data_IF_274892117863
#
_entry.id   IF_274892117863
#
_cell.length_a   1.000
_cell.length_b   1.000
_cell.length_c   1.000
_cell.angle_alpha   90.00
_cell.angle_beta   90.00
_cell.angle_gamma   90.00
#
_symmetry.space_group_name_H-M   'P 1'
#
loop_
_entity.id
_entity.type
_entity.pdbx_description
1 polymer ?
#
# COMPACT_ATOMS: atom_id res chain seq x y z
N UNK A 1 3.09 0.30 -2.77
CA UNK A 1 2.91 1.28 -2.01
C UNK A 1 1.74 1.59 -1.04
N UNK A 2 0.70 1.82 -1.77
CA UNK A 2 -0.41 2.43 -1.09
C UNK A 2 -1.48 1.43 -0.13
N UNK A 3 -1.37 -0.19 -0.34
CA UNK A 3 -1.65 -0.30 0.90
C UNK A 3 -1.05 -0.58 2.35
N UNK A 4 -0.05 -0.24 2.31
CA UNK A 4 1.09 0.08 3.73
C UNK A 4 0.29 1.72 4.21
N UNK A 5 0.21 2.85 3.24
CA UNK A 5 -0.47 3.65 3.73
C UNK A 5 -1.48 3.45 4.09
N UNK A 6 -2.71 3.28 3.55
CA UNK A 6 -4.35 2.84 3.92
C UNK A 6 -4.27 1.74 5.46
N UNK A 7 -3.20 1.13 5.35
CA UNK A 7 -3.25 -0.12 6.53
C UNK A 7 -1.68 0.43 7.80
N UNK A 8 -1.80 1.97 7.35
CA UNK A 8 -0.37 2.24 8.18
C UNK A 8 -0.65 1.92 9.63
N UNK A 9 -1.84 2.39 10.01
CA UNK A 9 -1.91 2.75 11.57
C UNK A 9 -2.39 0.84 12.46
N UNK A 10 -2.87 0.08 11.65
CA UNK A 10 -2.97 -1.33 11.79
C UNK A 10 -1.50 -2.13 11.78
N UNK A 11 -0.79 -1.79 10.79
CA UNK A 11 0.85 -1.93 10.51
C UNK A 11 1.86 -1.33 11.11
N UNK A 12 1.51 -0.34 12.33
CA UNK A 12 2.57 0.57 12.48
C UNK A 12 3.90 0.53 12.96
N UNK A 13 3.72 -0.56 14.41
CA UNK A 13 4.45 -1.00 15.04
C UNK A 13 5.74 -2.24 13.62
N UNK A 14 5.32 -2.76 13.08
CA UNK A 14 5.79 -3.65 12.11
C UNK A 14 6.46 -2.60 10.97
N UNK A 15 5.99 -1.71 11.01
CA UNK A 15 6.36 -0.90 10.02
C UNK A 15 7.64 0.10 10.16
N UNK A 16 7.27 0.71 11.75
CA UNK A 16 8.77 1.26 12.27
C UNK A 16 9.79 0.15 12.46
N UNK A 17 9.58 -0.98 13.39
CA UNK A 17 10.92 -2.11 12.97
C UNK A 17 11.11 -2.28 11.47
N UNK A 18 10.24 -2.58 10.48
CA UNK A 18 10.83 -2.65 8.94
C UNK A 18 11.92 -1.36 8.68
N UNK A 19 11.29 -0.26 8.99
CA UNK A 19 11.77 1.34 8.87
C UNK A 19 13.35 1.20 9.71
N UNK A 20 13.64 0.15 11.10
CA UNK A 20 14.68 0.35 11.29
C UNK A 20 15.67 -0.95 10.51
N UNK A 21 15.33 -1.46 10.68
CA UNK A 21 16.09 -3.10 10.32
C UNK A 21 16.28 -3.27 9.20
N UNK A 22 15.73 -2.88 8.08
CA UNK A 22 15.93 -2.89 6.89
C UNK A 22 16.51 -1.60 5.84
N UNK A 23 16.27 -0.77 6.35
CA UNK A 23 16.08 1.14 5.82
C UNK A 23 17.42 1.91 6.74
N UNK A 24 17.49 1.16 7.88
CA UNK A 24 18.61 2.09 8.83
C UNK A 24 17.61 3.61 9.81
N UNK A 25 16.39 3.67 9.22
CA UNK A 25 15.87 4.77 10.00
C UNK A 25 15.42 4.60 11.45
N UNK A 26 16.70 5.30 12.48
CA UNK A 26 16.55 5.06 13.82
C UNK A 26 15.76 6.07 14.52
N UNK A 27 15.73 7.33 13.68
CA UNK A 27 15.23 8.70 14.22
C UNK A 27 13.79 8.90 13.89
N UNK A 28 13.45 9.87 14.97
CA UNK A 28 11.44 10.36 14.57
C UNK A 28 10.55 9.27 15.37
N UNK A 29 9.28 9.48 15.63
CA UNK A 29 8.51 8.78 15.84
C UNK A 29 7.85 7.51 15.11
N UNK A 30 7.31 6.17 15.62
CA UNK A 30 7.02 5.47 14.65
C UNK A 30 6.38 5.66 13.56
N UNK A 31 5.45 6.40 13.25
CA UNK A 31 4.71 7.37 12.18
C UNK A 31 5.32 7.69 11.00
N UNK A 32 6.57 8.95 11.85
CA UNK A 32 7.28 9.24 10.68
C UNK A 32 8.10 8.15 10.50
N UNK A 33 9.13 6.79 10.97
CA UNK A 33 9.87 5.94 10.41
C UNK A 33 8.76 5.19 9.12
N UNK A 34 7.59 4.16 9.43
CA UNK A 34 7.00 4.44 8.52
C UNK A 34 6.77 4.90 7.71
N UNK A 35 5.91 5.82 7.89
CA UNK A 35 6.04 6.98 6.52
C UNK A 35 7.51 7.14 5.54
N UNK A 36 8.54 7.59 6.29
CA UNK A 36 10.07 6.99 5.54
C UNK A 36 10.23 5.44 5.16
N UNK A 37 9.81 4.72 5.80
CA UNK A 37 9.90 3.22 5.29
C UNK A 37 9.40 3.04 3.92
N UNK A 38 7.97 3.49 4.01
CA UNK A 38 7.39 3.52 2.67
C UNK A 38 7.38 4.13 1.42
N UNK A 39 8.05 5.73 1.41
CA UNK A 39 8.62 6.34 0.70
C UNK A 39 10.13 5.72 -0.01
N UNK A 40 10.64 4.69 1.40
CA UNK A 40 11.97 3.96 0.63
C UNK A 40 11.56 3.04 -0.01
N UNK A 41 10.45 2.30 0.24
CA UNK A 41 10.12 1.19 -0.30
C UNK A 41 9.72 1.27 -1.93
N UNK A 42 8.85 2.53 -2.29
CA UNK A 42 8.74 3.35 -3.49
C UNK A 42 9.95 3.30 -4.12
N UNK A 43 10.61 4.36 -3.89
CA UNK A 43 12.09 4.85 -4.32
C UNK A 43 12.71 3.64 -4.78
N UNK A 44 12.75 2.52 -4.14
CA UNK A 44 13.41 1.27 -4.38
C UNK A 44 13.40 0.60 -5.33
N UNK A 45 11.74 0.41 -6.00
CA UNK A 45 11.27 -0.03 -6.79
C UNK A 45 11.34 0.23 -7.77
N UNK A 46 11.09 1.50 -7.99
CA UNK A 46 11.31 2.62 -9.00
C UNK A 46 12.72 2.53 -9.29
N UNK A 47 13.34 2.42 -8.84
CA UNK A 47 15.55 2.47 -9.23
C UNK A 47 15.76 1.07 -9.73
N UNK A 48 15.04 -0.02 -9.70
CA UNK A 48 15.03 -0.95 -9.89
C UNK A 48 14.34 -1.13 -11.74
N UNK A 49 13.34 0.30 -11.91
CA UNK A 49 12.77 0.38 -13.23
C UNK A 49 10.86 0.17 -13.20
N UNK A 50 10.83 -0.59 -11.71
CA UNK A 50 9.33 -0.98 -11.53
C UNK A 50 8.44 0.40 -11.22
N UNK A 51 7.64 0.92 -12.29
CA UNK A 51 7.18 2.13 -11.91
C UNK A 51 5.77 1.73 -10.74
N UNK A 52 5.93 2.43 -9.55
CA UNK A 52 4.77 2.37 -8.75
C UNK A 52 3.62 3.05 -8.38
N UNK A 53 3.01 3.43 -9.85
CA UNK A 53 1.72 4.22 -9.39
C UNK A 53 0.50 3.42 -10.92
N UNK A 54 -0.57 3.49 -11.07
CA UNK A 54 -1.00 2.60 -11.92
C UNK A 54 -0.97 3.40 -13.23
N UNK A 55 -1.56 4.83 -13.03
CA UNK A 55 -1.19 5.94 -14.57
C UNK A 55 0.45 5.98 -15.54
N UNK A 56 1.40 5.53 -14.66
CA UNK A 56 3.07 5.17 -14.87
C UNK A 56 2.22 3.45 -16.46
N UNK A 57 1.73 3.27 -16.09
CA UNK A 57 1.27 1.60 -17.19
C UNK A 57 0.26 2.15 -17.76
N UNK A 58 -0.40 3.45 -17.75
CA UNK A 58 -1.64 3.68 -18.62
C UNK A 58 -2.78 3.49 -18.31
N UNK A 59 -2.98 2.68 -16.80
CA UNK A 59 -4.29 2.63 -15.71
C UNK A 59 -4.84 3.68 -15.71
N UNK A 60 -6.29 3.95 -15.73
CA UNK A 60 -6.78 5.10 -15.19
C UNK A 60 -7.81 4.87 -13.92
N UNK A 61 -8.73 5.21 -13.67
CA UNK A 61 -9.73 5.59 -12.68
C UNK A 61 -10.84 4.40 -12.68
N UNK A 62 -11.10 3.98 -14.63
CA UNK A 62 -11.32 3.30 -14.66
C UNK A 62 -11.58 1.93 -14.40
N UNK A 63 -10.38 1.24 -14.09
CA UNK A 63 -9.76 0.19 -13.96
C UNK A 63 -10.36 -0.10 -11.87
N UNK A 64 -10.87 0.89 -11.32
CA UNK A 64 -10.41 0.90 -10.19
C UNK A 64 -12.24 -0.03 -9.83
N UNK A 65 -13.11 0.83 -10.50
CA UNK A 65 -14.20 0.19 -10.64
C UNK A 65 -14.06 -1.50 -10.52
N UNK A 66 -13.39 -2.01 -12.10
CA UNK A 66 -13.39 -2.82 -12.38
C UNK A 66 -12.96 -4.30 -11.93
N UNK A 67 -11.74 -3.63 -10.83
CA UNK A 67 -11.30 -4.49 -10.23
C UNK A 67 -12.15 -4.82 -8.45
N UNK A 68 -12.31 -3.48 -8.36
CA UNK A 68 -13.37 -3.94 -6.74
C UNK A 68 -14.97 -4.80 -7.17
N UNK A 69 -15.56 -4.75 -9.05
CA UNK A 69 -16.88 -5.49 -9.02
C UNK A 69 -15.83 -7.10 -9.14
N UNK A 70 -14.37 -7.27 -9.94
CA UNK A 70 -14.05 -8.75 -9.56
C UNK A 70 -13.90 -9.44 -8.33
N UNK A 71 -13.46 -8.30 -7.06
CA UNK A 71 -12.92 -8.70 -6.14
C UNK A 71 -14.33 -9.22 -5.45
N UNK A 72 -15.43 -8.51 -5.66
CA UNK A 72 -16.85 -9.26 -4.92
C UNK A 72 -17.52 -10.88 -5.76
N UNK A 73 -17.16 -10.17 -7.42
CA UNK A 73 -17.55 -12.07 -7.90
C UNK A 73 -17.17 -13.01 -7.67
N UNK A 74 -15.66 -12.13 -6.92
CA UNK A 74 -14.84 -14.03 -6.45
C UNK A 74 -15.01 -14.25 -5.31
N UNK A 75 -15.22 -13.85 -4.39
CA UNK A 75 -15.93 -13.26 -3.09
C UNK A 75 -14.79 -12.96 -2.01
N UNK A 76 -13.90 -12.24 -3.02
CA UNK A 76 -12.63 -12.05 -2.42
C UNK A 76 -12.94 -10.58 -1.10
N UNK A 77 -14.49 -10.62 -0.60
CA UNK A 77 -14.87 -9.33 0.42
C UNK A 77 -13.70 -9.27 1.69
N UNK A 78 -13.03 -10.10 2.43
CA UNK A 78 -12.32 -10.06 3.55
C UNK A 78 -10.98 -10.27 3.67
N UNK A 79 -10.22 -9.62 3.25
CA UNK A 79 -8.36 -9.58 2.47
C UNK A 79 -7.67 -9.47 3.68
N UNK A 80 -6.13 -9.44 3.83
CA UNK A 80 -5.46 -9.16 4.48
C UNK A 80 -5.47 -9.68 6.26
N UNK A 81 -4.22 -9.60 6.79
CA UNK A 81 -4.14 -10.83 8.03
C UNK A 81 -5.59 -10.43 9.16
N UNK A 82 -5.67 -9.76 9.17
CA UNK A 82 -7.05 -9.51 10.11
C UNK A 82 -8.45 -9.39 9.37
N UNK A 83 -8.74 -9.67 8.13
CA UNK A 83 -9.77 -10.08 7.29
C UNK A 83 -9.94 -8.54 6.79
N UNK A 84 -9.75 -7.57 7.54
CA UNK A 84 -10.29 -5.67 7.29
C UNK A 84 -10.30 -5.20 6.01
N UNK A 85 -9.46 -5.84 5.16
CA UNK A 85 -9.76 -5.50 3.99
C UNK A 85 -10.62 -5.64 2.88
N UNK A 86 -12.16 -5.33 3.10
CA UNK A 86 -13.13 -4.92 2.43
C UNK A 86 -13.04 -4.59 0.70
N UNK A 87 -13.86 -5.16 -0.59
CA UNK A 87 -13.97 -3.95 -1.40
C UNK A 87 -13.97 -2.60 -1.83
N UNK A 88 -14.29 -2.19 -0.07
CA UNK A 88 -14.25 -0.53 -0.17
C UNK A 88 -12.85 -0.03 0.18
N UNK A 89 -12.19 -0.63 0.97
CA UNK A 89 -10.68 -0.81 1.64
C UNK A 89 -9.94 -0.71 0.60
N UNK A 90 -10.45 -1.78 -0.38
CA UNK A 90 -9.62 -2.32 -1.72
C UNK A 90 -9.59 -1.01 -2.79
N UNK A 91 -11.24 -0.70 -2.87
CA UNK A 91 -11.06 0.32 -3.82
C UNK A 91 -10.04 1.73 -3.41
N UNK A 92 -9.92 2.12 -1.67
CA UNK A 92 -9.19 3.05 -1.32
C UNK A 92 -7.73 2.96 -1.72
N UNK A 93 -7.14 1.53 -1.72
CA UNK A 93 -5.70 1.51 -1.91
C UNK A 93 -5.95 1.42 -3.47
N UNK A 94 -6.58 1.22 -4.18
CA UNK A 94 -6.74 1.43 -5.79
C UNK A 94 -6.19 2.92 -6.21
N UNK A 95 -7.05 3.60 -5.50
CA UNK A 95 -7.53 4.99 -5.47
C UNK A 95 -5.97 5.48 -5.29
N UNK A 96 -5.57 5.60 -4.04
CA UNK A 96 -3.85 5.69 -3.94
C UNK A 96 -3.07 5.75 -4.77
N UNK A 97 -3.12 4.16 -5.19
CA UNK A 97 -1.93 3.73 -6.40
C UNK A 97 -2.21 4.26 -7.74
N UNK A 98 -3.42 5.37 -8.40
CA UNK A 98 -3.27 6.00 -9.20
C UNK A 98 -2.11 7.45 -9.70
#
# INVERSE_FOLDING_TARGET
PALLEVKKADKLEKLAQYATRVWHITEGTKEEKADKAIAKTREFFESLGVATHLKDYGIGVEAVDTVVKQLKDHGMTQLGEKGDITPEVAREILTRAL
#
